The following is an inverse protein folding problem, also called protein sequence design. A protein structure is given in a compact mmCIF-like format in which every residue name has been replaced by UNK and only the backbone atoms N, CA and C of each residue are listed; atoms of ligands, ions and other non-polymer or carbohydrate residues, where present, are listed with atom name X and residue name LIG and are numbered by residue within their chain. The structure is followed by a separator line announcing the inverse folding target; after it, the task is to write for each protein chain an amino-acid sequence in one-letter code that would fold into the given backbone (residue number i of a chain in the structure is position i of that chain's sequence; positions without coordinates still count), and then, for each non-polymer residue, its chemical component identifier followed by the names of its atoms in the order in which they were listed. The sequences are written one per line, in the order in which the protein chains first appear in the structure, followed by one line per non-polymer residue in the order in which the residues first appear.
data_IF_090980628972
#
_entry.id   IF_090980628972
#
_cell.length_a   1.000
_cell.length_b   1.000
_cell.length_c   1.000
_cell.angle_alpha   90.00
_cell.angle_beta   90.00
_cell.angle_gamma   90.00
#
_symmetry.space_group_name_H-M   'P 1'
#
loop_
_entity.id
_entity.type
_entity.pdbx_description
1 polymer ?
#
# COMPACT_ATOMS: atom_id res chain seq x y z
N UNK A 1 -5.45 -37.38 -11.75
CA UNK A 1 -6.34 -37.37 -10.66
C UNK A 1 -5.48 -37.00 -9.17
N UNK A 2 -5.59 -35.81 -9.20
CA UNK A 2 -4.41 -34.74 -8.16
C UNK A 2 -5.66 -35.31 -7.00
N UNK A 3 -4.80 -35.51 -6.17
CA UNK A 3 -6.26 -36.12 -4.42
C UNK A 3 -6.24 -34.55 -4.05
N UNK A 4 -7.45 -34.17 -3.92
CA UNK A 4 -8.18 -33.31 -3.47
C UNK A 4 -8.21 -33.41 -1.89
N UNK A 5 -6.31 -32.41 -1.04
CA UNK A 5 -5.91 -32.68 0.00
C UNK A 5 -7.07 -31.72 1.07
N UNK A 6 -8.04 -32.77 1.81
CA UNK A 6 -8.69 -32.18 2.70
C UNK A 6 -8.41 -32.33 4.12
N UNK A 7 -8.48 -31.00 4.44
CA UNK A 7 -8.27 -31.06 6.06
C UNK A 7 -8.99 -31.16 7.10
N UNK A 8 -9.61 -31.32 7.81
CA UNK A 8 -10.46 -31.40 8.45
C UNK A 8 -10.14 -31.16 9.94
N UNK A 9 -8.90 -30.94 10.22
CA UNK A 9 -8.51 -30.18 11.40
C UNK A 9 -8.04 -28.53 11.01
N UNK A 10 -7.55 -27.75 11.90
CA UNK A 10 -6.46 -26.18 11.67
C UNK A 10 -5.24 -27.09 11.93
N UNK A 11 -4.27 -26.26 10.66
CA UNK A 11 -3.19 -26.26 10.36
C UNK A 11 -1.89 -25.77 10.64
N UNK A 12 -1.09 -25.24 10.92
CA UNK A 12 -0.43 -24.02 10.30
C UNK A 12 0.22 -24.56 9.18
N UNK A 13 0.14 -23.29 8.54
CA UNK A 13 0.61 -22.87 6.98
C UNK A 13 2.15 -22.95 6.92
N UNK A 14 2.92 -23.95 6.85
CA UNK A 14 4.34 -24.72 7.33
C UNK A 14 5.43 -23.83 6.41
N UNK A 15 5.25 -23.77 5.57
CA UNK A 15 5.69 -22.79 4.81
C UNK A 15 5.84 -21.20 4.79
N UNK A 16 5.16 -20.35 5.76
CA UNK A 16 5.16 -18.98 6.18
C UNK A 16 6.45 -19.45 7.24
N UNK A 17 7.08 -17.94 7.11
CA UNK A 17 8.38 -17.78 8.09
C UNK A 17 7.58 -17.95 9.40
N UNK A 18 8.17 -18.45 10.73
CA UNK A 18 8.15 -18.66 12.01
C UNK A 18 7.76 -17.62 12.53
N UNK A 19 8.75 -16.82 11.97
CA UNK A 19 9.34 -15.17 12.86
C UNK A 19 8.61 -13.92 12.43
N UNK A 20 7.72 -14.31 10.98
CA UNK A 20 6.75 -13.37 10.46
C UNK A 20 5.77 -12.87 11.42
N UNK A 21 5.68 -11.36 11.62
CA UNK A 21 4.35 -10.89 12.44
C UNK A 21 3.79 -10.50 10.91
N UNK A 22 2.52 -11.11 11.01
CA UNK A 22 2.00 -10.96 10.17
C UNK A 22 0.33 -10.44 10.75
N UNK A 23 0.01 -9.23 9.88
CA UNK A 23 -0.94 -8.03 10.65
C UNK A 23 -2.36 -7.91 9.90
N UNK A 24 -2.33 -8.92 8.74
CA UNK A 24 -3.89 -8.68 7.79
C UNK A 24 -3.61 -9.85 6.80
N UNK A 25 -4.99 -10.55 6.50
CA UNK A 25 -5.04 -11.76 6.02
C UNK A 25 -6.41 -11.11 4.87
N UNK A 26 -6.39 -11.72 3.83
CA UNK A 26 -7.74 -11.90 2.98
C UNK A 26 -7.41 -13.06 1.95
N UNK A 27 -8.90 -13.50 1.62
CA UNK A 27 -9.21 -14.81 0.72
C UNK A 27 -10.01 -14.37 -0.13
N UNK A 28 -9.72 -14.33 -1.45
CA UNK A 28 -10.45 -14.34 -2.88
C UNK A 28 -11.34 -15.57 -3.17
N UNK A 29 -12.01 -15.72 -4.33
CA UNK A 29 -12.03 -16.16 -4.96
C UNK A 29 -11.57 -17.85 -5.07
N UNK A 30 -10.10 -17.18 -5.45
CA UNK A 30 -9.23 -18.16 -5.91
C UNK A 30 -7.73 -18.25 -5.18
N UNK A 31 -7.63 -17.36 -4.32
CA UNK A 31 -6.12 -17.35 -3.26
C UNK A 31 -6.39 -16.41 -2.45
N UNK A 32 -5.55 -16.78 -1.61
CA UNK A 32 -5.18 -15.93 0.04
C UNK A 32 -3.79 -15.15 0.11
N UNK A 33 -4.00 -14.02 0.46
CA UNK A 33 -3.15 -13.47 0.73
C UNK A 33 -2.97 -13.06 2.25
N UNK A 34 -2.00 -12.59 2.09
CA UNK A 34 -1.57 -12.15 3.80
C UNK A 34 0.03 -11.21 3.85
N UNK A 35 -0.16 -10.09 4.38
CA UNK A 35 1.26 -9.20 4.83
C UNK A 35 1.63 -9.32 6.17
N UNK A 36 3.15 -9.20 5.77
CA UNK A 36 3.70 -8.55 7.21
C UNK A 36 3.91 -7.27 7.71
N UNK A 37 3.82 -7.28 8.98
CA UNK A 37 4.31 -5.79 9.28
C UNK A 37 5.34 -5.16 9.03
N UNK A 38 6.43 -5.74 8.48
CA UNK A 38 7.55 -5.48 7.67
C UNK A 38 7.27 -5.20 6.26
N UNK A 39 6.01 -5.27 5.53
CA UNK A 39 5.66 -5.18 4.27
C UNK A 39 5.75 -6.38 3.29
N UNK A 40 6.33 -7.55 3.69
CA UNK A 40 6.41 -8.79 2.95
C UNK A 40 5.07 -9.57 3.12
N UNK A 41 4.76 -9.94 1.57
CA UNK A 41 3.04 -10.20 1.06
C UNK A 41 3.37 -12.12 0.74
N UNK A 42 2.66 -12.72 1.21
CA UNK A 42 2.85 -14.07 0.96
C UNK A 42 0.88 -14.12 -0.12
N UNK A 43 0.96 -14.91 -1.03
CA UNK A 43 0.11 -15.53 -1.86
C UNK A 43 -0.24 -17.13 -2.28
N UNK A 44 -0.81 -17.77 -2.34
CA UNK A 44 -1.30 -18.59 -2.63
C UNK A 44 -2.59 -18.96 -3.24
N UNK A 45 -2.75 -20.32 -4.10
CA UNK A 45 -4.29 -20.25 -4.65
C UNK A 45 -4.04 -20.81 -6.34
N UNK A 46 -5.15 -20.99 -6.70
CA UNK A 46 -4.96 -21.62 -8.46
C UNK A 46 -5.82 -20.40 -9.37
N UNK A 47 -5.41 -20.92 -10.40
CA UNK A 47 -5.73 -19.96 -12.08
C UNK A 47 -4.70 -19.23 -11.92
N UNK A 48 -3.61 -20.17 -12.46
CA UNK A 48 -2.69 -19.27 -13.10
C UNK A 48 -1.93 -18.11 -12.08
N UNK A 49 -1.95 -17.35 -10.79
CA UNK A 49 -1.27 -17.02 -10.09
C UNK A 49 -1.90 -15.54 -10.41
N UNK A 50 -3.49 -15.45 -10.99
CA UNK A 50 -3.75 -14.42 -11.24
C UNK A 50 -4.58 -13.45 -9.53
N UNK A 51 -3.83 -12.83 -9.25
CA UNK A 51 -3.99 -12.07 -8.24
C UNK A 51 -2.62 -12.25 -7.03
N UNK A 52 -1.43 -13.20 -7.00
CA UNK A 52 -0.63 -14.17 -6.46
C UNK A 52 0.52 -12.59 -6.55
N UNK A 53 0.90 -11.76 -7.78
CA UNK A 53 2.40 -11.03 -7.96
C UNK A 53 3.26 -11.77 -7.64
N UNK A 54 3.96 -12.65 -8.86
CA UNK A 54 4.95 -13.01 -9.00
C UNK A 54 5.72 -12.25 -10.29
N UNK A 55 6.76 -12.23 -10.49
CA UNK A 55 7.44 -11.57 -11.61
C UNK A 55 6.88 -12.67 -12.64
N UNK A 56 5.98 -11.97 -13.55
CA UNK A 56 4.80 -12.25 -14.25
C UNK A 56 5.57 -12.99 -15.14
N UNK A 57 6.45 -13.48 -15.72
CA UNK A 57 7.23 -14.06 -16.74
C UNK A 57 6.70 -15.95 -16.48
N UNK A 58 5.70 -15.81 -17.61
CA UNK A 58 5.31 -17.46 -17.66
C UNK A 58 5.68 -18.20 -18.82
N UNK A 59 7.11 -17.78 -18.78
CA UNK A 59 7.89 -18.92 -20.20
C UNK A 59 8.10 -20.45 -19.54
N UNK A 60 7.53 -21.06 -18.44
CA UNK A 60 7.62 -22.26 -18.12
C UNK A 60 6.09 -23.45 -18.41
N UNK A 61 6.25 -24.38 -18.33
CA UNK A 61 5.56 -25.41 -18.52
C UNK A 61 4.52 -25.82 -17.35
N UNK A 62 4.83 -25.35 -16.49
CA UNK A 62 4.03 -24.54 -14.84
C UNK A 62 2.88 -24.05 -15.24
N UNK A 63 1.60 -24.59 -14.42
CA UNK A 63 0.17 -24.24 -14.67
C UNK A 63 -0.22 -22.71 -14.32
N UNK A 64 0.79 -22.01 -13.23
CA UNK A 64 0.81 -20.75 -12.72
C UNK A 64 0.40 -20.98 -11.65
N UNK A 65 -0.12 -22.28 -10.63
CA UNK A 65 -0.91 -22.61 -9.64
C UNK A 65 0.30 -22.33 -8.44
N UNK A 66 -0.02 -21.74 -7.55
CA UNK A 66 0.45 -21.80 -5.68
C UNK A 66 -0.01 -22.80 -5.23
N UNK A 67 0.43 -23.80 -4.40
CA UNK A 67 0.03 -24.69 -3.75
C UNK A 67 0.07 -24.50 -2.46
N UNK A 68 1.34 -23.33 -2.23
CA UNK A 68 1.94 -22.88 -1.34
C UNK A 68 2.49 -21.58 -1.02
N UNK A 69 2.85 -20.38 0.05
CA UNK A 69 2.91 -19.33 0.09
C UNK A 69 3.85 -19.08 -0.85
N UNK A 70 3.83 -18.19 -1.80
CA UNK A 70 4.61 -17.45 -2.60
C UNK A 70 4.83 -16.24 -2.03
N UNK A 71 6.13 -15.32 -1.60
CA UNK A 71 6.50 -14.64 -1.01
C UNK A 71 6.73 -13.32 -2.43
N UNK A 72 5.79 -12.05 -2.77
CA UNK A 72 6.10 -11.16 -3.35
C UNK A 72 7.17 -10.96 -3.85
N UNK A 73 7.97 -11.25 -4.09
CA UNK A 73 9.70 -10.64 -4.74
C UNK A 73 9.70 -9.82 -6.18
N UNK A 74 10.17 -8.65 -6.07
CA UNK A 74 10.10 -7.72 -7.82
C UNK A 74 10.70 -6.37 -7.78
N UNK A 75 9.97 -5.63 -6.73
CA UNK A 75 10.10 -4.34 -7.11
C UNK A 75 10.86 -3.28 -5.73
N UNK A 76 12.27 -4.01 -5.65
CA UNK A 76 13.08 -2.77 -4.50
C UNK A 76 14.52 -3.54 -4.50
N UNK A 77 15.28 -2.96 -4.51
CA UNK A 77 17.00 -3.65 -5.15
C UNK A 77 17.54 -3.95 -3.69
N UNK A 78 16.45 -3.39 -2.60
CA UNK A 78 17.27 -3.53 -1.39
C UNK A 78 16.22 -2.69 -0.46
N UNK A 79 14.83 -4.05 -0.34
CA UNK A 79 13.97 -3.78 1.01
C UNK A 79 12.56 -4.31 0.28
N UNK A 80 11.80 -4.39 1.78
CA UNK A 80 10.23 -4.83 1.48
C UNK A 80 9.62 -3.61 0.40
N UNK A 81 8.97 -4.09 -0.57
CA UNK A 81 7.89 -3.82 -1.49
C UNK A 81 7.22 -2.37 -1.40
N UNK A 82 6.26 -2.65 0.07
CA UNK A 82 5.28 -2.24 1.10
C UNK A 82 5.73 -1.71 2.29
N UNK A 83 6.28 -0.73 2.42
CA UNK A 83 6.23 -0.14 3.97
C UNK A 83 5.11 0.39 4.52
N UNK A 84 5.16 0.18 5.99
CA UNK A 84 4.25 0.43 7.02
C UNK A 84 2.68 -0.28 6.01
N UNK A 85 2.40 -1.58 5.86
CA UNK A 85 1.21 -1.79 5.63
C UNK A 85 0.81 -1.81 6.12
N UNK A 86 -1.09 -1.88 6.23
CA UNK A 86 -2.43 -1.52 6.87
C UNK A 86 -3.29 -2.86 6.89
N UNK A 87 -3.37 -2.87 5.68
CA UNK A 87 -4.92 -4.05 5.21
C UNK A 87 -4.34 -4.97 3.39
N UNK A 88 -4.67 -5.95 3.24
CA UNK A 88 -4.77 -6.29 2.09
C UNK A 88 -6.28 -7.28 1.96
N UNK A 89 -6.93 -6.73 0.88
CA UNK A 89 -8.13 -7.57 0.56
C UNK A 89 -7.91 -8.22 -1.01
N UNK A 90 -9.01 -9.19 -1.31
CA UNK A 90 -8.67 -9.74 -2.43
C UNK A 90 -10.06 -10.20 -2.71
N UNK A 91 -10.13 -9.83 -4.20
CA UNK A 91 -11.31 -9.78 -5.25
C UNK A 91 -11.59 -11.73 -5.35
N UNK A 92 -12.01 -11.80 -6.61
CA UNK A 92 -12.10 -12.78 -7.17
C UNK A 92 -10.88 -13.28 -7.61
N UNK A 93 -10.04 -12.81 -8.15
CA UNK A 93 -8.73 -12.84 -8.60
C UNK A 93 -7.58 -11.55 -9.04
N UNK A 94 -8.35 -10.60 -7.87
CA UNK A 94 -7.38 -9.37 -7.83
C UNK A 94 -7.19 -9.11 -6.06
N UNK A 95 -6.06 -8.40 -6.36
CA UNK A 95 -6.10 -8.18 -4.98
C UNK A 95 -5.14 -7.00 -4.20
N UNK A 96 -5.63 -5.76 -3.41
CA UNK A 96 -5.00 -4.66 -3.44
C UNK A 96 -4.94 -4.45 -1.74
N UNK A 97 -3.99 -3.47 -1.71
CA UNK A 97 -3.41 -3.47 -0.59
C UNK A 97 -3.04 -1.81 0.05
N UNK A 98 -2.86 -1.47 1.08
CA UNK A 98 -3.46 0.10 1.32
C UNK A 98 -1.90 -0.06 2.57
N UNK A 99 -0.80 0.96 1.93
CA UNK A 99 0.23 0.71 2.95
C UNK A 99 0.72 2.24 2.97
N UNK A 100 2.00 2.45 3.06
CA UNK A 100 2.86 3.97 3.65
C UNK A 100 1.72 4.64 4.71
N UNK A 101 1.59 3.77 5.75
CA UNK A 101 0.52 5.13 6.90
C UNK A 101 -0.85 5.30 6.10
N UNK A 102 -1.18 4.70 5.38
CA UNK A 102 -2.55 4.76 4.57
C UNK A 102 -2.82 5.77 3.59
N UNK A 103 -1.35 6.17 3.18
CA UNK A 103 -0.78 7.06 1.92
C UNK A 103 -0.99 6.68 0.34
N UNK A 104 -1.10 5.26 0.20
CA UNK A 104 -0.58 4.50 -0.93
C UNK A 104 -1.85 3.11 -0.97
N UNK A 105 -2.31 2.95 -2.39
CA UNK A 105 -3.11 1.88 -2.49
C UNK A 105 -2.37 1.07 -3.79
N UNK A 106 -2.28 -0.26 -3.41
CA UNK A 106 -1.69 -0.88 -4.44
C UNK A 106 -2.51 -1.89 -4.99
N UNK A 107 -2.77 -2.44 -6.63
CA UNK A 107 -3.49 -3.06 -7.10
C UNK A 107 -2.92 -3.98 -8.21
N UNK A 108 -3.06 -5.43 -7.91
CA UNK A 108 -2.42 -6.16 -9.42
C UNK A 108 -3.59 -7.49 -9.07
N UNK A 109 -3.22 -8.33 -10.14
CA UNK A 109 -3.84 -9.36 -10.60
C UNK A 109 -5.13 -9.06 -11.65
N UNK A 110 -6.11 -9.73 -12.14
CA UNK A 110 -7.32 -9.58 -13.53
C UNK A 110 -7.46 -8.50 -13.14
N UNK A 111 -7.13 -7.47 -14.13
CA UNK A 111 -7.71 -5.94 -14.38
C UNK A 111 -9.35 -5.95 -15.48
N UNK A 112 -9.41 -6.71 -15.47
CA UNK A 112 -11.18 -6.54 -16.11
C UNK A 112 -12.10 -5.75 -15.71
N UNK A 113 -12.67 -5.03 -16.54
CA UNK A 113 -13.67 -4.25 -16.14
C UNK A 113 -13.08 -3.17 -14.91
N UNK A 114 -11.90 -2.47 -15.26
CA UNK A 114 -11.15 -1.47 -14.71
C UNK A 114 -11.13 -1.60 -13.02
N UNK A 115 -10.70 -2.93 -12.47
CA UNK A 115 -10.99 -3.29 -11.17
C UNK A 115 -9.69 -3.15 -10.85
N UNK A 116 -8.73 -2.87 -11.37
CA UNK A 116 -7.49 -2.25 -10.83
C UNK A 116 -7.04 -0.82 -11.02
N UNK A 117 -8.29 -0.07 -11.06
CA UNK A 117 -8.32 1.27 -10.91
C UNK A 117 -7.02 2.45 -11.86
N UNK A 118 -6.02 1.47 -12.98
CA UNK A 118 -5.29 1.49 -13.65
C UNK A 118 -4.92 1.65 -15.24
N UNK A 119 -6.69 2.26 -15.51
CA UNK A 119 -6.84 2.29 -17.30
C UNK A 119 -6.85 3.10 -17.50
N UNK A 120 -6.40 3.20 -18.35
CA UNK A 120 -5.51 4.83 -19.45
C UNK A 120 -7.48 5.03 -19.91
N UNK A 121 -7.79 5.93 -19.84
CA UNK A 121 -9.32 6.71 -20.41
C UNK A 121 -8.87 6.77 -22.07
N UNK A 122 -8.43 5.50 -22.73
CA UNK A 122 -8.54 5.31 -24.01
C UNK A 122 -9.88 5.80 -24.99
N UNK A 123 -9.72 6.94 -25.63
CA UNK A 123 -10.60 7.04 -26.72
C UNK A 123 -10.32 6.59 -28.05
N UNK A 124 -11.75 5.52 -28.20
CA UNK A 124 -11.46 4.98 -29.18
C UNK A 124 -10.47 3.97 -30.46
N UNK A 125 -10.46 2.69 -30.53
CA UNK A 125 -9.26 2.03 -31.38
C UNK A 125 -9.80 2.18 -32.91
N UNK A 126 -8.61 2.31 -33.44
CA UNK A 126 -8.52 1.41 -34.94
C UNK A 126 -6.93 1.52 -35.31
N UNK A 127 -6.30 0.39 -35.69
CA UNK A 127 -5.24 0.55 -36.76
C UNK A 127 -3.98 -0.33 -36.45
N UNK A 128 -4.11 -1.75 -37.10
CA UNK A 128 -3.04 -2.38 -36.68
C UNK A 128 -1.42 -2.34 -37.74
N UNK A 129 -0.30 -1.49 -37.01
CA UNK A 129 0.82 -1.95 -37.73
C UNK A 129 1.95 -1.54 -37.80
N UNK A 130 2.13 -0.56 -36.46
CA UNK A 130 3.25 -0.06 -35.47
C UNK A 130 3.83 0.06 -34.18
N UNK A 131 3.93 -1.76 -33.97
CA UNK A 131 4.11 -1.74 -32.54
C UNK A 131 5.74 -1.24 -32.35
N UNK A 132 6.56 -1.30 -33.40
CA UNK A 132 8.34 -0.86 -32.69
C UNK A 132 8.20 0.61 -32.66
N UNK A 133 7.45 1.57 -33.86
CA UNK A 133 7.49 3.01 -33.37
C UNK A 133 6.66 3.48 -32.33
N UNK A 134 5.30 2.73 -32.36
CA UNK A 134 4.62 2.98 -31.24
C UNK A 134 4.88 2.98 -30.06
N UNK A 135 5.71 1.74 -29.64
CA UNK A 135 6.87 1.51 -28.27
C UNK A 135 7.40 2.56 -27.79
N UNK A 136 8.48 3.30 -28.90
CA UNK A 136 9.07 4.65 -28.43
C UNK A 136 8.18 5.78 -28.16
N UNK A 137 7.47 5.97 -29.23
CA UNK A 137 6.81 7.02 -29.29
C UNK A 137 5.71 7.20 -27.63
N UNK A 138 5.26 5.86 -27.67
CA UNK A 138 4.63 5.39 -25.71
C UNK A 138 5.53 5.73 -24.84
N UNK A 139 6.79 5.10 -25.05
CA UNK A 139 7.96 5.34 -23.86
C UNK A 139 8.06 6.97 -24.08
N UNK A 140 7.97 7.65 -25.12
CA UNK A 140 8.68 9.03 -24.33
C UNK A 140 6.86 9.79 -24.61
N UNK A 141 5.99 9.25 -24.54
CA UNK A 141 4.70 9.99 -24.11
C UNK A 141 4.72 9.54 -22.53
N UNK A 142 4.75 8.34 -22.05
CA UNK A 142 4.99 8.28 -20.60
C UNK A 142 6.32 8.97 -20.03
N UNK A 143 7.69 8.92 -20.41
CA UNK A 143 8.55 10.12 -20.02
C UNK A 143 8.22 11.27 -19.69
N UNK A 144 7.18 12.15 -20.61
CA UNK A 144 7.11 13.55 -20.72
C UNK A 144 5.30 13.26 -19.22
N UNK A 145 4.64 12.24 -19.04
CA UNK A 145 3.62 12.70 -18.60
C UNK A 145 4.38 12.63 -17.29
N UNK A 146 5.27 11.85 -16.96
CA UNK A 146 6.24 11.45 -15.70
C UNK A 146 6.90 12.81 -15.22
N UNK A 147 7.75 13.46 -16.09
CA UNK A 147 7.92 14.80 -16.26
C UNK A 147 6.99 15.86 -15.80
N UNK A 148 6.12 16.14 -16.82
CA UNK A 148 4.67 16.88 -16.02
C UNK A 148 4.11 16.59 -14.50
N UNK A 149 3.93 15.39 -14.12
CA UNK A 149 4.07 15.06 -13.07
C UNK A 149 5.04 15.47 -11.86
N UNK A 150 6.12 15.29 -11.95
CA UNK A 150 7.03 15.56 -11.12
C UNK A 150 7.42 17.04 -11.25
N UNK A 151 6.92 17.75 -12.29
CA UNK A 151 7.03 19.37 -11.70
C UNK A 151 5.68 19.96 -11.07
N UNK A 152 4.91 19.40 -11.46
CA UNK A 152 3.25 19.24 -10.59
C UNK A 152 3.48 19.17 -9.08
N UNK A 153 4.47 17.85 -8.76
CA UNK A 153 4.98 17.54 -7.42
C UNK A 153 5.86 18.56 -7.10
N UNK A 154 6.95 19.48 -7.65
CA UNK A 154 7.99 20.47 -7.77
C UNK A 154 7.02 21.52 -7.19
N UNK A 155 6.61 22.25 -8.10
CA UNK A 155 5.35 23.00 -7.55
C UNK A 155 4.85 23.49 -7.04
N UNK A 156 3.77 22.20 -6.42
CA UNK A 156 3.33 22.08 -4.65
C UNK A 156 4.38 22.09 -3.70
N UNK A 157 5.99 21.45 -3.77
CA UNK A 157 6.67 21.66 -2.89
C UNK A 157 7.27 22.93 -2.85
N UNK A 158 7.17 23.62 -3.45
CA UNK A 158 8.17 25.11 -3.74
C UNK A 158 6.84 25.90 -2.60
N UNK A 159 5.68 25.38 -3.43
CA UNK A 159 4.43 26.47 -2.34
C UNK A 159 4.76 25.79 -1.12
N UNK A 160 4.35 24.54 -0.56
CA UNK A 160 4.90 24.37 0.54
C UNK A 160 6.23 24.83 1.67
N UNK A 161 6.79 25.21 0.61
CA UNK A 161 8.42 25.48 1.03
C UNK A 161 8.34 27.32 0.89
N UNK A 162 7.78 27.93 -0.02
CA UNK A 162 7.14 29.53 0.14
C UNK A 162 6.00 29.56 1.44
N UNK A 163 5.66 28.80 1.76
CA UNK A 163 4.86 28.46 3.09
C UNK A 163 5.25 28.84 4.63
N UNK A 164 6.68 27.72 4.62
CA UNK A 164 7.33 27.74 5.34
C UNK A 164 8.61 28.35 5.47
N UNK A 165 8.88 29.21 4.35
CA UNK A 165 10.12 30.17 4.19
C UNK A 165 9.43 31.60 4.45
N UNK A 166 7.82 31.84 4.01
CA UNK A 166 7.16 32.84 4.61
C UNK A 166 6.86 33.05 5.75
N UNK A 167 7.23 31.99 6.63
CA UNK A 167 7.20 32.17 8.30
C UNK A 167 8.84 33.51 8.85
N UNK A 168 8.75 34.09 7.59
CA UNK A 168 9.59 34.90 8.27
C UNK A 168 9.58 36.58 7.64
N UNK A 169 8.02 36.73 7.12
CA UNK A 169 7.34 37.82 6.61
C UNK A 169 6.01 38.12 6.31
N UNK A 170 5.69 38.47 7.46
CA UNK A 170 4.33 38.91 6.80
C UNK A 170 3.44 38.46 7.41
N UNK A 171 1.96 38.47 8.83
CA UNK A 171 1.21 38.32 8.96
C UNK A 171 0.10 37.75 8.13
N UNK A 172 0.33 36.33 7.71
CA UNK A 172 -0.44 35.74 7.50
C UNK A 172 -1.61 34.71 8.80
N UNK A 173 -2.57 35.26 9.07
CA UNK A 173 -3.88 34.95 10.09
C UNK A 173 -4.43 34.00 9.27
N UNK A 174 -3.92 32.86 10.10
CA UNK A 174 -3.85 31.01 10.18
C UNK A 174 -5.79 31.18 10.06
N UNK A 175 -6.04 31.87 11.72
CA UNK A 175 -7.83 31.50 11.67
C UNK A 175 -8.66 32.16 10.84
N UNK A 176 -8.24 32.88 10.42
CA UNK A 176 -9.14 33.51 8.56
C UNK A 176 -9.07 32.68 7.80
N UNK A 177 -8.05 32.26 7.47
CA UNK A 177 -7.59 30.84 6.17
C UNK A 177 -8.66 29.89 6.68
N UNK A 178 -8.63 29.44 8.27
CA UNK A 178 -9.48 28.04 8.67
C UNK A 178 -10.92 29.19 8.48
N UNK A 179 -11.32 29.80 8.90
CA UNK A 179 -12.53 30.27 8.77
C UNK A 179 -13.12 30.17 7.30
N UNK A 180 -12.54 30.53 6.40
CA UNK A 180 -12.98 30.77 4.85
C UNK A 180 -13.22 28.74 4.36
N UNK A 181 -11.85 28.30 4.98
CA UNK A 181 -11.62 27.08 4.37
C UNK A 181 -12.92 26.37 4.81
N UNK A 182 -13.29 26.11 6.41
CA UNK A 182 -14.92 26.04 6.78
C UNK A 182 -15.80 26.40 6.13
N UNK A 183 -16.44 27.04 6.00
CA UNK A 183 -17.20 28.38 5.39
C UNK A 183 -17.52 27.57 4.06
N UNK A 184 -16.56 27.27 3.21
CA UNK A 184 -16.49 26.60 2.04
C UNK A 184 -16.62 25.35 1.83
N UNK A 185 -16.63 23.95 2.72
CA UNK A 185 -16.54 23.08 2.77
C UNK A 185 -18.18 22.27 3.14
N UNK A 186 -18.36 21.54 1.92
CA UNK A 186 -19.84 20.14 2.14
C UNK A 186 -19.99 19.29 2.96
N UNK A 187 -20.17 18.64 3.78
CA UNK A 187 -21.07 17.89 4.67
C UNK A 187 -19.72 16.60 4.58
N UNK A 188 -19.38 16.42 3.67
CA UNK A 188 -18.06 15.39 2.72
C UNK A 188 -17.33 15.47 3.13
N UNK A 189 -16.67 16.56 2.97
CA UNK A 189 -15.62 17.65 3.06
C UNK A 189 -15.38 17.32 4.97
N UNK A 190 -16.18 17.81 5.68
CA UNK A 190 -16.47 18.43 6.78
C UNK A 190 -16.28 16.92 7.35
N UNK A 191 -16.84 16.03 7.46
CA UNK A 191 -16.35 14.06 7.73
C UNK A 191 -15.47 13.62 7.59
N UNK A 192 -15.12 14.12 6.47
CA UNK A 192 -13.82 13.89 6.37
C UNK A 192 -12.13 14.67 7.10
N UNK A 193 -12.26 15.85 7.53
CA UNK A 193 -12.06 16.41 8.56
C UNK A 193 -12.29 16.02 9.61
N UNK A 194 -13.20 15.58 9.76
CA UNK A 194 -13.72 14.95 11.39
C UNK A 194 -12.73 13.62 11.18
N UNK A 195 -12.90 12.95 10.80
CA UNK A 195 -12.61 11.71 10.70
C UNK A 195 -10.71 11.76 11.09
N UNK A 196 -10.14 12.68 9.85
CA UNK A 196 -8.97 12.79 10.09
C UNK A 196 -8.24 13.65 11.03
N UNK A 197 -9.00 13.80 11.97
CA UNK A 197 -8.55 14.58 13.27
C UNK A 197 -9.24 13.74 14.42
N UNK A 198 -10.04 12.90 14.17
CA UNK A 198 -10.38 12.05 15.41
C UNK A 198 -9.18 10.82 15.29
N UNK A 199 -8.41 10.47 13.80
CA UNK A 199 -7.98 9.66 14.24
C UNK A 199 -6.16 9.87 13.97
N UNK A 200 -5.67 11.10 13.82
CA UNK A 200 -5.12 11.83 14.34
C UNK A 200 -4.99 12.33 15.92
N UNK A 201 -5.62 12.41 17.10
CA UNK A 201 -5.56 12.52 18.00
C UNK A 201 -5.76 10.68 18.85
N UNK A 202 -6.48 10.03 18.51
CA UNK A 202 -6.09 8.62 18.64
C UNK A 202 -4.56 8.49 18.73
N UNK A 203 -3.95 8.46 17.48
CA UNK A 203 -2.98 8.20 17.62
C UNK A 203 -1.89 8.97 18.22
N UNK A 204 -2.64 10.17 19.07
CA UNK A 204 -1.67 10.71 19.79
C UNK A 204 -1.81 10.36 20.99
N UNK A 205 -2.84 10.08 21.13
CA UNK A 205 -3.30 9.40 22.41
C UNK A 205 -2.64 7.89 22.53
N UNK A 206 -2.52 7.04 21.59
CA UNK A 206 -1.93 6.06 22.14
C UNK A 206 -0.51 6.28 22.06
N UNK A 207 0.40 6.91 21.00
CA UNK A 207 1.76 7.18 21.57
C UNK A 207 2.18 7.57 23.14
N UNK A 208 0.95 8.80 23.47
CA UNK A 208 1.46 9.47 24.87
C UNK A 208 1.38 7.82 25.87
N UNK A 209 0.10 7.01 25.65
CA UNK A 209 -0.02 6.23 26.36
C UNK A 209 1.25 5.30 26.70
N UNK A 210 1.57 4.97 25.54
CA UNK A 210 2.96 3.63 25.12
C UNK A 210 3.95 4.54 26.06
N UNK A 211 4.24 5.89 25.91
CA UNK A 211 5.02 6.44 26.73
C UNK A 211 5.04 6.66 28.25
N UNK A 212 3.99 7.13 29.02
CA UNK A 212 3.41 6.33 30.27
C UNK A 212 4.04 5.03 30.35
N UNK A 213 3.39 3.88 29.93
CA UNK A 213 3.57 2.63 30.21
C UNK A 213 5.24 2.39 30.10
N UNK A 214 5.65 3.10 29.31
CA UNK A 214 7.54 2.95 29.22
C UNK A 214 7.99 3.25 30.28
N UNK A 215 7.43 4.74 30.90
CA UNK A 215 7.99 5.16 32.08
C UNK A 215 7.91 4.92 33.22
N UNK A 216 6.78 4.00 33.47
CA UNK A 216 5.86 2.87 34.51
C UNK A 216 7.03 1.39 34.64
N UNK A 217 7.31 0.97 33.13
CA UNK A 217 7.91 -0.32 33.64
C UNK A 217 9.51 -0.04 33.94
N UNK A 218 9.54 1.13 33.48
CA UNK A 218 11.46 1.69 34.12
C UNK A 218 11.31 2.29 35.26
N UNK A 219 10.25 2.78 36.05
CA UNK A 219 10.16 3.06 37.46
C UNK A 219 10.23 1.46 38.14
N UNK A 220 9.58 0.65 37.95
CA UNK A 220 8.88 -0.62 38.62
C UNK A 220 10.17 -1.49 38.62
N UNK A 221 11.24 -1.61 37.59
CA UNK A 221 12.13 -2.57 37.34
C UNK A 221 13.63 -1.49 37.90
N UNK A 222 13.24 -1.97 39.18
CA UNK A 222 14.85 -1.64 40.22
C UNK A 222 15.95 -2.56 39.18
N UNK A 223 17.38 -1.52 38.75
CA UNK A 223 18.35 -2.04 37.94
C UNK A 223 18.69 -2.76 38.98
N UNK A 224 18.97 -4.59 38.70
CA UNK A 224 19.28 -4.99 39.40
C UNK A 224 20.67 -5.34 38.76
N UNK A 225 21.89 -4.47 39.35
CA UNK A 225 23.53 -4.46 38.92
C UNK A 225 24.25 -3.79 39.19
N UNK A 226 23.94 -4.36 40.53
CA UNK A 226 25.48 -3.65 41.52
C UNK A 226 25.10 -4.16 42.67
N UNK A 227 26.22 -5.05 43.44
CA UNK A 227 28.07 -4.80 43.03
C UNK A 227 28.41 -6.25 43.56
N UNK A 228 29.42 -6.02 43.11
CA UNK A 228 30.69 -7.41 43.31
C UNK A 228 31.04 -8.83 42.81
#
# INVERSE_FOLDING_TARGET
MELLKVCLKPEPVKELPQQAYLISVDCGLFHTSVVSSVGDVWSWGMEKGLGLCPDASFTGTDAGDAASPLLMSGYGVDGPIFHNPIQVACGAAHTVLVAHDGYKLWSWGRGTSGVLGNEPKTVGEEGNGSKAVAETDRSLSLAMEEIKLLQSKLSIMEQYGGMLHGLNSGNFDIAKEWESMLESADHGKLRRLELFYRDMRATIKDKIMKRRIQEIIKECLPSSTTEK
#
